data_IF_502104652248
#
_entry.id   IF_502104652248
#
_cell.length_a   1.000
_cell.length_b   1.000
_cell.length_c   1.000
_cell.angle_alpha   90.00
_cell.angle_beta   90.00
_cell.angle_gamma   90.00
#
_symmetry.space_group_name_H-M   'P 1'
#
loop_
_entity.id
_entity.type
_entity.pdbx_description
1 polymer ?
#
# COMPACT_ATOMS: atom_id res chain seq x y z
N UNK A 1 31.57 22.32 18.26
CA UNK A 1 29.74 21.86 18.58
C UNK A 1 28.72 20.89 17.53
N UNK A 2 29.32 19.82 17.97
CA UNK A 2 28.18 19.15 17.29
C UNK A 2 26.69 19.24 17.18
N UNK A 3 26.24 19.61 16.46
CA UNK A 3 24.20 19.32 16.46
C UNK A 3 24.26 18.04 16.96
N UNK A 4 23.36 18.06 17.77
CA UNK A 4 22.71 16.63 18.10
C UNK A 4 21.71 16.16 16.51
N UNK A 5 21.65 14.78 16.75
CA UNK A 5 20.58 14.19 15.48
C UNK A 5 19.60 14.55 15.49
N UNK A 6 18.32 14.49 17.06
CA UNK A 6 17.12 14.87 17.45
C UNK A 6 17.16 16.81 16.67
N UNK A 7 17.92 17.33 17.17
CA UNK A 7 17.90 18.87 16.48
C UNK A 7 18.09 18.75 14.93
N UNK A 8 18.45 18.23 14.27
CA UNK A 8 18.57 18.01 12.79
C UNK A 8 17.60 17.74 12.59
N UNK A 9 16.93 16.33 13.08
CA UNK A 9 15.66 16.14 12.87
C UNK A 9 14.22 16.89 12.91
N UNK A 10 14.30 17.42 14.07
CA UNK A 10 13.35 18.45 14.35
C UNK A 10 13.26 19.97 13.15
N UNK A 11 14.35 20.08 12.78
CA UNK A 11 14.56 21.15 11.76
C UNK A 11 14.29 20.80 10.25
N UNK A 12 14.88 19.45 10.22
CA UNK A 12 14.26 19.24 8.98
C UNK A 12 12.87 18.52 8.71
N UNK A 13 12.29 18.49 9.77
CA UNK A 13 10.55 18.05 9.77
C UNK A 13 10.23 19.40 9.42
N UNK A 14 10.25 20.62 10.41
CA UNK A 14 9.39 21.35 10.34
C UNK A 14 9.48 22.07 9.09
N UNK A 15 11.26 22.07 7.95
CA UNK A 15 11.34 22.14 6.81
C UNK A 15 10.39 21.35 5.72
N UNK A 16 10.11 20.10 6.10
CA UNK A 16 9.72 19.42 5.26
C UNK A 16 7.93 19.81 5.90
N UNK A 17 7.80 20.11 6.89
CA UNK A 17 6.30 20.01 6.82
C UNK A 17 5.67 21.47 6.38
N UNK A 18 6.72 22.37 6.03
CA UNK A 18 6.16 23.47 5.63
C UNK A 18 5.29 23.52 3.38
N UNK A 19 5.02 24.49 3.48
CA UNK A 19 4.07 24.43 2.09
C UNK A 19 5.29 23.95 0.79
N UNK A 20 6.27 24.93 0.50
CA UNK A 20 7.00 24.60 -0.22
C UNK A 20 8.58 24.78 0.04
N UNK A 21 8.84 23.10 0.77
CA UNK A 21 10.17 22.88 1.31
C UNK A 21 11.42 23.37 0.15
N UNK A 22 11.19 22.84 -1.14
CA UNK A 22 12.04 22.45 -1.80
C UNK A 22 13.24 23.83 -2.32
N UNK A 23 12.76 25.09 -2.17
CA UNK A 23 13.54 26.43 -2.25
C UNK A 23 14.53 26.25 -1.26
N UNK A 24 14.07 25.54 0.00
CA UNK A 24 15.27 25.83 1.69
C UNK A 24 15.79 24.47 1.32
N UNK A 25 16.16 23.77 0.55
CA UNK A 25 16.46 22.19 0.52
C UNK A 25 17.81 22.54 -0.41
N UNK A 26 18.84 23.31 0.26
CA UNK A 26 20.19 23.56 0.25
C UNK A 26 20.80 21.93 -0.49
N UNK A 27 21.68 21.80 -1.53
CA UNK A 27 22.53 20.87 -1.62
C UNK A 27 23.65 20.80 -0.49
N UNK A 28 24.01 21.45 -0.03
CA UNK A 28 25.73 21.94 0.32
C UNK A 28 25.62 21.51 2.05
N UNK A 29 24.13 22.52 2.22
CA UNK A 29 23.91 21.92 3.91
C UNK A 29 23.03 20.56 3.75
N UNK A 30 22.41 20.02 2.59
CA UNK A 30 22.16 18.68 2.86
C UNK A 30 23.05 17.56 2.66
N UNK A 31 24.55 17.95 1.91
CA UNK A 31 25.74 17.10 1.97
C UNK A 31 26.28 16.83 3.31
N UNK A 32 25.97 17.83 3.93
CA UNK A 32 26.70 17.35 5.19
C UNK A 32 25.79 16.56 6.68
N UNK A 33 24.27 16.89 6.35
CA UNK A 33 23.26 15.99 6.96
C UNK A 33 23.01 15.03 6.89
N UNK A 34 22.74 14.82 5.24
CA UNK A 34 22.55 13.77 4.46
C UNK A 34 23.28 13.07 3.42
N UNK A 35 24.65 12.80 3.92
CA UNK A 35 25.74 12.51 2.97
C UNK A 35 25.28 11.42 1.66
N UNK A 36 24.21 10.60 2.22
CA UNK A 36 23.70 9.58 0.87
C UNK A 36 23.31 10.30 -0.34
N UNK A 37 22.72 11.91 0.02
CA UNK A 37 21.94 12.07 -0.81
C UNK A 37 22.88 12.64 -1.85
N UNK A 38 23.06 12.28 -3.24
CA UNK A 38 23.33 13.40 -4.75
C UNK A 38 22.72 14.28 -4.67
N UNK A 39 23.84 15.63 -4.69
CA UNK A 39 23.48 16.69 -5.84
C UNK A 39 21.81 16.52 -6.56
N UNK A 40 22.34 15.27 -7.71
CA UNK A 40 21.67 15.19 -8.56
C UNK A 40 20.07 15.07 -7.95
N UNK A 41 20.31 13.73 -6.93
CA UNK A 41 19.11 12.89 -6.39
C UNK A 41 18.19 13.96 -5.59
N UNK A 42 19.13 15.27 -5.27
CA UNK A 42 18.16 16.30 -4.28
C UNK A 42 17.55 17.21 -5.40
N UNK A 43 18.13 17.58 -6.09
CA UNK A 43 17.37 18.13 -7.50
C UNK A 43 16.21 17.42 -8.14
N UNK A 44 16.18 16.52 -8.20
CA UNK A 44 15.18 15.82 -8.78
C UNK A 44 14.03 15.18 -7.50
N UNK A 45 14.37 15.16 -6.47
CA UNK A 45 13.37 15.10 -5.44
C UNK A 45 12.70 16.55 -4.91
N UNK A 46 12.95 17.61 -5.11
CA UNK A 46 12.96 19.10 -4.86
C UNK A 46 11.22 19.24 -5.48
N UNK A 47 11.03 19.05 -7.00
CA UNK A 47 9.91 19.21 -7.19
C UNK A 47 8.67 18.20 -6.69
N UNK A 48 9.32 17.02 -6.55
CA UNK A 48 8.18 15.82 -5.82
C UNK A 48 7.99 16.21 -4.11
N UNK A 49 9.13 16.54 -3.87
CA UNK A 49 8.49 17.42 -2.57
C UNK A 49 7.53 18.57 -1.83
N UNK A 50 7.91 19.39 -3.19
CA UNK A 50 6.73 20.67 -3.05
C UNK A 50 5.06 20.20 -3.43
N UNK A 51 5.33 19.04 -4.51
CA UNK A 51 3.87 18.54 -4.80
C UNK A 51 3.83 17.69 -4.08
N UNK A 52 4.07 16.96 -2.58
CA UNK A 52 3.51 16.13 -1.58
C UNK A 52 2.46 17.28 -0.87
N UNK A 53 1.31 16.99 -0.23
CA UNK A 53 0.73 17.44 0.33
C UNK A 53 1.73 17.90 2.08
N UNK A 54 1.22 19.19 2.26
CA UNK A 54 1.58 19.81 3.03
C UNK A 54 1.54 19.42 4.67
N UNK A 55 2.08 19.69 6.07
CA UNK A 55 1.51 19.51 7.74
C UNK A 55 2.85 18.18 8.16
N UNK A 56 2.47 18.07 9.32
CA UNK A 56 2.89 16.91 9.99
C UNK A 56 2.68 16.05 10.70
N UNK A 57 1.35 15.87 9.61
CA UNK A 57 0.50 14.67 9.84
C UNK A 57 1.47 13.94 7.79
N UNK A 58 1.62 14.80 7.08
CA UNK A 58 2.25 14.18 5.78
C UNK A 58 3.62 14.06 5.85
N UNK A 59 4.40 14.37 7.18
CA UNK A 59 5.75 14.26 6.94
C UNK A 59 6.49 12.91 5.90
N UNK A 60 6.05 11.73 6.71
CA UNK A 60 5.77 10.39 6.09
C UNK A 60 5.99 10.61 4.24
N UNK A 61 4.96 10.89 3.69
CA UNK A 61 5.32 11.17 2.26
C UNK A 61 6.50 12.11 1.84
N UNK A 62 6.53 13.70 2.46
CA UNK A 62 7.41 14.02 2.18
C UNK A 62 8.75 13.47 2.53
N UNK A 63 9.17 12.86 3.68
CA UNK A 63 10.70 12.05 3.45
C UNK A 63 10.75 10.78 2.45
N UNK A 64 9.51 10.60 2.01
CA UNK A 64 9.53 9.38 1.06
C UNK A 64 9.67 9.68 -0.22
N UNK A 65 9.02 11.31 -0.56
CA UNK A 65 9.54 11.71 -1.55
C UNK A 65 10.99 12.38 -1.87
N UNK A 66 11.90 13.04 -1.02
CA UNK A 66 12.94 13.06 -0.72
C UNK A 66 14.17 11.63 -0.35
N UNK A 67 13.94 10.84 0.04
CA UNK A 67 14.83 9.86 0.11
C UNK A 67 14.27 8.69 -0.82
N UNK A 68 13.26 8.67 -1.30
CA UNK A 68 13.33 7.14 -1.98
C UNK A 68 13.78 7.07 -3.01
N UNK A 69 14.91 7.88 -3.84
CA UNK A 69 16.03 7.42 -4.72
C UNK A 69 16.72 6.52 -3.88
N UNK A 70 17.04 6.64 -2.50
CA UNK A 70 18.13 5.40 -1.79
C UNK A 70 17.59 4.33 -1.73
N UNK A 71 15.66 4.01 -1.84
CA UNK A 71 15.22 2.68 -1.71
C UNK A 71 15.62 2.18 0.03
N UNK A 72 14.20 1.34 0.39
CA UNK A 72 13.63 1.09 1.25
C UNK A 72 14.76 1.16 2.81
N UNK A 73 16.08 0.03 2.37
CA UNK A 73 16.90 0.00 3.27
C UNK A 73 17.68 0.92 3.81
N UNK A 74 17.91 1.84 3.13
CA UNK A 74 18.84 3.06 3.06
C UNK A 74 17.79 4.14 4.08
N UNK A 75 16.67 3.98 3.38
CA UNK A 75 15.81 5.51 3.89
C UNK A 75 15.56 4.67 5.72
N UNK A 76 15.44 3.70 5.72
CA UNK A 76 15.10 2.97 7.34
C UNK A 76 16.44 3.56 8.06
N UNK A 77 17.57 3.00 7.51
CA UNK A 77 18.89 3.42 8.44
C UNK A 77 18.75 4.77 8.72
N UNK A 78 18.72 5.69 7.47
CA UNK A 78 19.38 7.15 7.63
C UNK A 78 17.96 7.47 8.67
N UNK A 79 16.88 7.56 8.67
CA UNK A 79 15.31 7.93 9.40
C UNK A 79 15.82 7.23 10.96
N UNK A 80 16.75 6.20 11.18
CA UNK A 80 16.90 5.46 12.63
C UNK A 80 18.02 6.88 12.85
N UNK A 81 19.42 6.34 12.26
CA UNK A 81 20.33 7.62 12.50
C UNK A 81 19.66 8.92 12.77
N UNK A 82 18.68 9.58 12.43
CA UNK A 82 18.50 11.12 12.62
C UNK A 82 17.56 11.13 13.80
N UNK A 83 16.67 9.68 14.28
CA UNK A 83 16.11 9.47 15.86
C UNK A 83 14.94 9.66 15.09
N UNK A 84 14.02 9.83 13.75
CA UNK A 84 12.71 9.86 13.88
C UNK A 84 11.78 8.61 14.74
N UNK A 85 10.57 8.82 14.62
CA UNK A 85 9.60 7.96 15.55
C UNK A 85 9.53 6.91 14.81
N UNK A 86 9.42 5.66 15.46
CA UNK A 86 9.33 4.07 14.71
C UNK A 86 8.28 4.15 13.69
N UNK A 87 7.16 4.96 13.71
CA UNK A 87 6.23 4.78 13.29
C UNK A 87 6.41 5.83 11.95
N UNK A 88 7.01 6.68 11.69
CA UNK A 88 7.21 7.53 11.16
C UNK A 88 8.25 6.60 10.25
N UNK A 89 9.10 5.96 10.79
CA UNK A 89 10.36 5.29 9.79
C UNK A 89 9.72 4.17 8.95
N UNK A 90 8.52 3.31 9.25
CA UNK A 90 7.98 2.50 9.23
C UNK A 90 7.11 2.55 8.06
N UNK A 91 6.56 3.66 8.20
CA UNK A 91 5.20 4.57 6.71
C UNK A 91 5.62 4.84 5.95
N UNK A 92 7.20 5.44 6.43
CA UNK A 92 8.13 6.12 5.03
C UNK A 92 8.86 5.14 4.35
N UNK A 93 9.36 3.92 5.21
CA UNK A 93 9.48 2.57 4.38
C UNK A 93 8.83 1.89 3.60
N UNK A 94 7.12 1.92 3.68
CA UNK A 94 6.36 1.26 3.22
C UNK A 94 6.27 2.25 1.54
N UNK A 95 6.19 3.42 2.09
CA UNK A 95 5.97 4.26 1.38
C UNK A 95 6.83 4.42 -0.35
N UNK A 96 7.94 4.15 0.47
CA UNK A 96 8.89 3.82 -0.44
C UNK A 96 9.41 2.38 -1.60
N UNK A 97 9.24 1.35 -0.93
CA UNK A 97 9.23 0.11 -1.42
C UNK A 97 8.23 -0.07 -2.14
N UNK A 98 6.84 0.29 -2.02
CA UNK A 98 5.27 0.27 -2.82
C UNK A 98 5.69 1.14 -3.96
N UNK A 99 6.40 2.03 -3.99
CA UNK A 99 6.43 3.20 -5.34
C UNK A 99 8.14 2.87 -6.08
N UNK A 100 8.81 1.98 -5.55
CA UNK A 100 10.08 1.54 -5.98
C UNK A 100 9.49 0.52 -6.70
N UNK A 101 8.89 -0.74 -6.00
CA UNK A 101 8.28 -1.83 -6.99
C UNK A 101 7.65 -1.14 -7.86
N UNK A 102 7.66 -1.31 -9.14
CA UNK A 102 7.05 -0.63 -10.40
C UNK A 102 5.34 -1.32 -10.35
N UNK A 103 4.66 -1.96 -9.26
CA UNK A 103 3.56 -2.85 -9.19
C UNK A 103 2.75 -2.01 -8.56
N UNK A 104 2.56 -0.58 -7.93
CA UNK A 104 1.24 0.08 -7.29
C UNK A 104 1.22 1.28 -8.19
N UNK A 105 2.13 2.20 -8.44
CA UNK A 105 1.99 3.19 -9.50
C UNK A 105 1.60 2.95 -10.43
N UNK A 106 2.30 1.64 -11.28
CA UNK A 106 1.85 0.52 -12.52
C UNK A 106 0.36 0.26 -12.28
N UNK A 107 -0.16 -0.38 -11.30
CA UNK A 107 -1.22 -0.71 -11.75
C UNK A 107 -2.42 0.42 -11.31
N UNK A 108 -1.95 1.30 -10.55
CA UNK A 108 -2.75 2.51 -10.41
C UNK A 108 -3.36 3.22 -11.47
N UNK A 109 -1.81 3.30 -12.68
CA UNK A 109 -1.59 4.21 -13.79
C UNK A 109 -2.46 2.95 -14.90
N UNK A 110 -2.63 1.62 -15.11
CA UNK A 110 -2.75 0.62 -15.78
C UNK A 110 -3.53 0.20 -15.44
N UNK A 111 -4.29 0.56 -15.33
CA UNK A 111 -5.95 -0.17 -14.88
C UNK A 111 -7.07 -0.63 -16.22
N UNK A 112 -6.09 -0.39 -17.21
CA UNK A 112 -6.79 -0.70 -18.44
C UNK A 112 -5.82 -1.46 -19.84
N UNK A 113 -4.87 -1.70 -18.87
CA UNK A 113 -4.27 -3.32 -20.20
C UNK A 113 -2.94 -3.94 -19.18
N UNK A 114 -3.41 -4.74 -18.70
CA UNK A 114 -2.59 -6.10 -19.07
C UNK A 114 -3.09 -7.01 -18.42
N UNK A 115 -3.99 -7.76 -19.12
CA UNK A 115 -4.33 -9.29 -18.86
C UNK A 115 -2.81 -9.65 -18.82
N UNK A 116 -1.94 -9.81 -17.47
CA UNK A 116 -0.95 -10.62 -17.25
C UNK A 116 -1.18 -11.48 -16.03
N UNK A 117 -1.77 -12.43 -16.47
CA UNK A 117 -1.55 -14.18 -15.63
C UNK A 117 -0.61 -13.83 -15.08
N UNK A 118 -0.67 -13.05 -13.62
CA UNK A 118 0.58 -14.23 -12.74
C UNK A 118 0.31 -15.77 -12.69
N UNK A 119 1.05 -16.71 -13.56
CA UNK A 119 0.92 -17.66 -14.11
C UNK A 119 0.90 -18.64 -12.51
N UNK A 120 -0.41 -19.23 -12.10
CA UNK A 120 0.16 -20.09 -11.08
C UNK A 120 0.19 -21.55 -11.89
N UNK A 121 0.58 -22.13 -11.30
CA UNK A 121 0.73 -23.77 -12.23
C UNK A 121 -0.90 -24.06 -12.57
N UNK A 122 -0.96 -24.58 -13.90
CA UNK A 122 -1.98 -25.23 -14.24
C UNK A 122 -2.28 -26.83 -13.88
N UNK A 123 -3.00 -27.15 -12.79
CA UNK A 123 -3.66 -28.63 -13.25
C UNK A 123 -4.90 -28.62 -13.89
N UNK A 124 -4.71 -29.47 -15.11
CA UNK A 124 -6.10 -29.49 -16.22
C UNK A 124 -7.03 -29.73 -15.66
N UNK A 125 -7.84 -29.31 -16.34
CA UNK A 125 -9.76 -29.17 -16.35
C UNK A 125 -10.73 -28.69 -16.66
N UNK A 126 -10.91 -28.86 -18.25
CA UNK A 126 -12.11 -28.04 -18.52
C UNK A 126 -13.11 -28.19 -17.96
N UNK A 127 -13.83 -27.10 -17.81
CA UNK A 127 -15.33 -26.51 -17.46
C UNK A 127 -15.86 -25.27 -18.05
N UNK A 128 -16.98 -25.26 -18.37
CA UNK A 128 -17.71 -24.53 -19.45
C UNK A 128 -17.92 -23.20 -18.25
N UNK A 129 -18.00 -22.24 -18.46
CA UNK A 129 -18.31 -21.13 -17.57
C UNK A 129 -19.94 -21.30 -16.79
N UNK A 130 -20.12 -21.08 -15.89
CA UNK A 130 -21.81 -21.40 -15.44
C UNK A 130 -22.08 -19.56 -15.40
N UNK A 131 -23.36 -19.52 -16.57
CA UNK A 131 -24.30 -18.63 -16.55
C UNK A 131 -24.62 -17.40 -15.64
N UNK A 132 -24.12 -16.32 -15.83
CA UNK A 132 -24.41 -15.47 -14.97
C UNK A 132 -25.46 -15.21 -14.29
N UNK A 133 -25.61 -15.46 -13.01
CA UNK A 133 -27.36 -14.99 -13.18
C UNK A 133 -27.01 -13.62 -11.70
N UNK A 134 -27.59 -12.97 -12.54
CA UNK A 134 -27.68 -11.39 -11.72
C UNK A 134 -28.45 -11.38 -10.25
N UNK A 135 -28.26 -11.39 -9.56
CA UNK A 135 -28.01 -10.79 -8.40
C UNK A 135 -27.06 -9.91 -7.51
N UNK A 136 -27.80 -8.50 -7.46
CA UNK A 136 -26.74 -7.82 -6.08
C UNK A 136 -25.43 -7.39 -6.62
N UNK A 137 -25.31 -6.30 -7.22
CA UNK A 137 -24.10 -5.08 -7.16
C UNK A 137 -23.16 -5.87 -6.60
N UNK A 138 -22.40 -6.41 -6.91
CA UNK A 138 -20.64 -6.71 -6.21
C UNK A 138 -19.74 -7.08 -7.81
N UNK A 139 -19.95 -6.36 -8.70
CA UNK A 139 -18.97 -6.38 -9.88
C UNK A 139 -17.56 -5.99 -9.16
N UNK A 140 -16.33 -6.74 -8.89
CA UNK A 140 -15.79 -5.99 -8.40
C UNK A 140 -14.93 -5.59 -9.26
N UNK A 141 -14.76 -4.05 -9.71
CA UNK A 141 -13.76 -3.78 -10.77
C UNK A 141 -12.58 -4.30 -10.76
N UNK A 142 -11.99 -4.41 -11.86
CA UNK A 142 -10.16 -4.75 -11.49
C UNK A 142 -9.69 -3.80 -10.34
N UNK A 143 -9.39 -2.69 -10.53
CA UNK A 143 -9.25 -1.84 -9.77
C UNK A 143 -8.78 -1.76 -8.26
N UNK A 144 -10.74 -2.33 -7.86
CA UNK A 144 -10.86 -2.22 -6.52
C UNK A 144 -10.39 -3.59 -5.76
N UNK A 145 -10.15 -4.51 -6.86
CA UNK A 145 -9.15 -5.74 -5.92
C UNK A 145 -7.61 -5.15 -5.47
N UNK A 146 -7.31 -4.41 -6.55
CA UNK A 146 -5.65 -4.35 -5.31
C UNK A 146 -5.36 -3.14 -4.58
N UNK A 147 -6.75 -2.05 -4.86
CA UNK A 147 -7.07 -1.19 -3.76
C UNK A 147 -7.72 -1.84 -2.36
N UNK A 148 -8.55 -2.95 -2.73
CA UNK A 148 -8.85 -3.61 -1.28
C UNK A 148 -7.51 -4.29 -0.52
N UNK A 149 -6.61 -4.92 -1.60
CA UNK A 149 -5.70 -5.69 -0.81
C UNK A 149 -4.54 -4.38 -0.19
N UNK A 150 -4.35 -3.30 -0.43
CA UNK A 150 -3.36 -2.05 0.02
C UNK A 150 -4.23 -1.39 1.29
N UNK A 151 -5.54 -1.69 1.11
CA UNK A 151 -6.24 -1.35 2.33
C UNK A 151 -6.31 -2.34 3.41
N UNK A 152 -6.60 -3.56 3.42
CA UNK A 152 -6.19 -4.66 3.77
C UNK A 152 -5.01 -4.69 4.63
N UNK A 153 -3.69 -4.12 3.97
CA UNK A 153 -2.12 -4.24 4.03
C UNK A 153 -1.66 -3.44 4.76
N UNK A 154 -2.43 -2.11 4.92
CA UNK A 154 -2.11 -1.06 5.47
C UNK A 154 -2.84 0.12 5.94
N UNK A 155 -4.14 0.19 5.71
CA UNK A 155 -5.15 1.10 5.96
C UNK A 155 -5.47 2.15 5.19
N UNK A 156 -6.63 2.63 5.26
CA UNK A 156 -6.84 4.09 4.51
C UNK A 156 -5.88 5.08 4.20
N UNK A 157 -5.33 5.82 5.89
CA UNK A 157 -4.29 6.56 5.75
C UNK A 157 -2.80 6.29 5.01
N UNK A 158 -2.64 5.04 4.71
CA UNK A 158 -1.44 5.02 4.10
C UNK A 158 -1.49 4.88 2.60
N UNK A 159 -2.70 4.34 2.38
CA UNK A 159 -2.87 4.36 0.84
C UNK A 159 -3.45 5.81 0.25
N UNK A 160 -4.14 6.76 1.33
CA UNK A 160 -4.20 7.73 0.76
C UNK A 160 -2.71 8.47 0.37
N UNK A 161 -1.89 8.61 1.28
CA UNK A 161 -0.53 9.01 1.54
C UNK A 161 0.37 8.40 0.29
N UNK A 162 0.32 7.36 0.25
CA UNK A 162 0.66 6.46 -1.37
C UNK A 162 -0.08 7.17 -2.71
N UNK A 163 -0.98 6.97 -3.15
CA UNK A 163 -1.78 7.90 -3.96
C UNK A 163 -1.37 9.11 -4.50
N UNK A 164 -1.17 9.95 -3.21
CA UNK A 164 -0.36 11.57 -2.75
C UNK A 164 1.19 11.17 -3.45
N UNK A 165 1.59 10.42 -2.86
CA UNK A 165 3.06 10.43 -3.60
C UNK A 165 3.42 9.77 -5.21
N UNK A 166 2.38 9.00 -4.92
CA UNK A 166 2.56 8.30 -6.53
C UNK A 166 1.87 9.98 -7.56
N UNK A 167 0.97 10.69 -7.16
CA UNK A 167 0.67 11.55 -7.76
C UNK A 167 2.10 13.34 -7.71
N UNK A 168 2.84 12.67 -6.74
CA UNK A 168 3.80 13.96 -7.11
C UNK A 168 5.00 13.29 -7.98
N UNK A 169 5.03 11.74 -7.76
CA UNK A 169 6.01 11.55 -8.59
C UNK A 169 5.79 10.93 -10.32
N UNK A 170 4.31 11.22 -10.59
CA UNK A 170 4.33 11.16 -11.63
C UNK A 170 2.44 12.07 -12.19
N UNK A 171 3.30 13.23 -12.10
CA UNK A 171 1.85 14.75 -12.54
C UNK A 171 1.49 14.13 -13.39
N UNK A 172 1.07 13.07 -14.43
CA UNK A 172 0.57 13.07 -15.73
C UNK A 172 -0.86 11.88 -15.19
N UNK A 173 -0.41 11.04 -14.08
CA UNK A 173 -1.14 10.32 -13.63
C UNK A 173 -1.60 10.70 -12.23
N UNK A 174 -2.05 11.87 -11.89
CA UNK A 174 -2.40 12.45 -10.76
C UNK A 174 -3.89 12.65 -10.36
N UNK A 175 -4.49 12.43 -11.75
CA UNK A 175 -6.42 12.26 -11.79
C UNK A 175 -6.70 10.68 -11.84
N UNK A 176 -5.25 10.17 -11.87
CA UNK A 176 -6.16 8.52 -11.44
C UNK A 176 -6.11 7.83 -9.88
N UNK A 177 -4.48 8.94 -9.29
CA UNK A 177 -4.48 8.65 -8.67
C UNK A 177 -5.38 8.98 -7.63
N UNK A 178 -5.62 10.53 -7.34
CA UNK A 178 -6.98 11.16 -7.03
C UNK A 178 -7.86 10.27 -6.92
N UNK A 179 -8.55 9.47 -8.18
CA UNK A 179 -9.80 8.35 -8.33
C UNK A 179 -9.52 7.24 -7.46
N UNK A 180 -7.97 6.56 -7.24
CA UNK A 180 -7.74 6.06 -6.45
C UNK A 180 -7.96 6.09 -5.12
N UNK A 181 -7.54 7.16 -4.55
CA UNK A 181 -7.40 7.32 -3.34
C UNK A 181 -8.84 7.93 -2.91
N UNK A 182 -9.92 8.36 -3.85
CA UNK A 182 -11.62 8.03 -3.82
C UNK A 182 -11.98 6.77 -3.70
N UNK A 183 -11.82 5.88 -4.21
CA UNK A 183 -12.09 4.75 -4.40
C UNK A 183 -11.72 4.48 -3.06
N UNK A 184 -10.78 4.10 -2.70
CA UNK A 184 -10.59 3.40 -1.40
C UNK A 184 -11.27 4.21 -0.15
N UNK A 185 -11.42 5.51 -0.36
CA UNK A 185 -12.69 6.13 1.00
C UNK A 185 -13.85 5.27 0.75
N UNK A 186 -14.42 4.91 -0.37
CA UNK A 186 -15.66 4.52 -0.54
C UNK A 186 -15.70 3.09 -0.13
N UNK A 187 -14.45 2.33 -0.46
CA UNK A 187 -14.51 0.96 -0.02
C UNK A 187 -14.65 0.91 1.10
N UNK A 188 -13.81 2.00 2.16
CA UNK A 188 -13.72 1.61 3.72
C UNK A 188 -15.06 1.94 4.14
N UNK A 189 -15.51 3.37 3.52
CA UNK A 189 -16.92 4.05 4.01
C UNK A 189 -17.83 2.66 3.77
N UNK A 190 -17.57 1.96 3.33
CA UNK A 190 -19.14 1.04 2.59
C UNK A 190 -18.99 -0.41 3.28
N UNK A 191 -17.70 -0.41 4.43
CA UNK A 191 -17.40 -1.49 4.88
C UNK A 191 -16.91 -2.82 4.23
N UNK A 192 -16.34 -2.73 2.86
CA UNK A 192 -16.33 -3.83 1.95
C UNK A 192 -14.99 -4.64 2.85
N UNK A 193 -15.21 -5.89 3.09
CA UNK A 193 -13.73 -6.92 3.16
C UNK A 193 -13.08 -6.74 2.73
N UNK A 194 -11.76 -6.09 3.69
CA UNK A 194 -10.50 -5.90 3.23
C UNK A 194 -9.48 -6.57 4.07
N UNK A 195 -9.90 -7.01 4.86
CA UNK A 195 -9.14 -7.77 6.30
C UNK A 195 -9.94 -9.13 6.47
N UNK A 196 -8.57 -9.94 7.21
CA UNK A 196 -9.51 -11.20 7.59
C UNK A 196 -10.09 -11.02 8.93
N UNK A 197 -10.27 -10.47 9.77
CA UNK A 197 -11.31 -10.00 11.00
C UNK A 197 -12.49 -9.22 10.42
N UNK A 198 -13.03 -9.24 9.31
CA UNK A 198 -13.84 -8.49 8.44
C UNK A 198 -14.64 -9.98 7.40
N UNK A 199 -14.12 -11.01 7.79
CA UNK A 199 -15.17 -12.13 7.25
C UNK A 199 -16.02 -12.61 8.07
N UNK A 200 -17.07 -13.12 7.00
CA UNK A 200 -17.67 -13.71 8.17
C UNK A 200 -18.10 -14.86 8.78
N UNK A 201 -16.36 -15.64 8.59
CA UNK A 201 -15.82 -16.81 9.08
C UNK A 201 -14.94 -16.96 10.23
N UNK A 202 -14.61 -16.82 11.53
CA UNK A 202 -13.53 -17.11 12.17
C UNK A 202 -12.25 -17.81 12.35
N UNK A 203 -11.44 -18.37 13.09
CA UNK A 203 -10.28 -18.97 13.79
C UNK A 203 -11.50 -20.22 13.85
N UNK A 204 -12.47 -20.35 15.10
CA UNK A 204 -13.34 -20.93 15.89
C UNK A 204 -14.45 -21.63 15.16
N UNK A 205 -14.66 -21.00 13.57
CA UNK A 205 -15.98 -21.53 12.81
C UNK A 205 -15.12 -22.85 12.05
N UNK A 206 -13.98 -22.60 11.45
CA UNK A 206 -12.52 -23.32 11.02
C UNK A 206 -12.42 -24.16 11.99
N UNK A 207 -12.36 -24.20 12.46
CA UNK A 207 -11.96 -25.85 13.95
C UNK A 207 -12.99 -26.61 13.71
N UNK A 208 -14.67 -25.85 14.21
CA UNK A 208 -15.33 -26.62 14.17
C UNK A 208 -15.96 -27.55 13.03
N UNK A 209 -15.74 -26.71 11.85
CA UNK A 209 -15.58 -27.79 10.43
C UNK A 209 -14.40 -28.48 10.28
N UNK A 210 -13.62 -28.38 11.50
CA UNK A 210 -12.00 -29.98 11.51
C UNK A 210 -11.18 -29.62 10.98
N UNK A 211 -10.83 -28.37 10.37
CA UNK A 211 -9.53 -27.03 10.31
C UNK A 211 -8.81 -27.76 11.33
N UNK A 212 -7.42 -27.83 11.65
CA UNK A 212 -6.79 -28.01 12.88
C UNK A 212 -6.12 -26.43 13.07
N UNK A 213 -6.04 -26.43 14.33
CA UNK A 213 -5.16 -24.73 14.91
C UNK A 213 -3.84 -25.08 14.26
N UNK A 214 -3.47 -23.58 13.72
CA UNK A 214 -2.30 -23.39 13.73
C UNK A 214 -1.91 -22.94 12.08
N UNK A 215 -0.73 -23.23 11.74
CA UNK A 215 -0.19 -21.94 10.29
C UNK A 215 -1.30 -22.54 9.19
N UNK A 216 -1.69 -24.00 9.29
CA UNK A 216 -3.09 -24.52 8.16
C UNK A 216 -4.37 -23.43 8.28
N UNK A 217 -4.64 -23.09 9.42
CA UNK A 217 -5.26 -22.41 10.23
C UNK A 217 -5.69 -21.01 9.49
N UNK A 218 -4.55 -20.17 9.61
CA UNK A 218 -4.30 -18.93 8.93
C UNK A 218 -4.01 -19.08 7.44
N UNK A 219 -3.11 -20.04 6.80
CA UNK A 219 -3.73 -20.02 5.31
C UNK A 219 -5.14 -19.96 4.72
N UNK A 220 -5.74 -20.91 5.16
CA UNK A 220 -6.96 -21.02 5.04
C UNK A 220 -7.43 -19.38 5.24
N UNK A 221 -7.75 -18.80 6.11
CA UNK A 221 -8.04 -17.60 6.66
C UNK A 221 -7.42 -16.71 5.40
N UNK A 222 -6.44 -16.64 5.24
CA UNK A 222 -5.71 -15.76 3.83
C UNK A 222 -6.31 -16.22 2.89
N UNK A 223 -6.58 -17.55 2.58
CA UNK A 223 -7.29 -17.70 1.02
C UNK A 223 -8.61 -17.56 1.00
N UNK A 224 -9.11 -17.30 1.96
CA UNK A 224 -10.35 -17.27 1.74
C UNK A 224 -10.44 -15.76 1.96
N UNK A 225 -9.86 -14.80 2.31
CA UNK A 225 -9.67 -13.48 2.09
C UNK A 225 -9.66 -12.99 0.90
N UNK A 226 -8.61 -13.70 0.04
CA UNK A 226 -8.60 -13.66 -0.87
C UNK A 226 -9.43 -13.67 -2.46
N UNK A 227 -9.97 -14.98 -2.01
CA UNK A 227 -11.19 -15.13 -3.23
C UNK A 227 -12.25 -14.12 -2.79
N UNK A 228 -12.78 -13.73 -1.52
CA UNK A 228 -13.67 -12.52 -1.29
C UNK A 228 -13.35 -11.33 -1.94
N UNK A 229 -11.37 -10.91 -2.09
CA UNK A 229 -11.35 -9.61 -2.38
C UNK A 229 -11.59 -9.58 -4.12
N UNK A 230 -11.08 -11.01 -4.62
CA UNK A 230 -11.29 -11.58 -5.78
C UNK A 230 -12.49 -11.78 -6.57
N UNK A 231 -13.62 -11.68 -5.50
CA UNK A 231 -15.03 -11.90 -5.74
C UNK A 231 -15.23 -12.78 -6.92
N UNK A 232 -14.86 -14.11 -5.97
CA UNK A 232 -15.16 -15.70 -6.49
C UNK A 232 -16.07 -16.46 -5.86
N UNK A 233 -16.09 -15.79 -4.42
CA UNK A 233 -17.56 -15.96 -3.91
C UNK A 233 -17.47 -15.09 -2.59
N UNK A 234 -18.87 -14.75 -2.19
CA UNK A 234 -19.55 -13.67 -1.56
C UNK A 234 -19.08 -13.63 -0.07
N UNK A 235 -19.15 -12.98 0.82
CA UNK A 235 -18.62 -13.29 1.97
C UNK A 235 -20.01 -13.27 2.79
N UNK A 236 -20.04 -14.87 3.04
CA UNK A 236 -21.30 -15.09 3.45
C UNK A 236 -20.68 -16.30 4.16
N UNK A 237 -21.07 -16.76 5.58
CA UNK A 237 -20.38 -18.09 6.50
C UNK A 237 -20.67 -19.48 5.89
N UNK A 238 -22.08 -19.72 5.23
CA UNK A 238 -22.18 -20.69 4.72
C UNK A 238 -20.83 -21.23 3.44
N UNK A 239 -21.10 -20.42 2.63
CA UNK A 239 -20.06 -19.82 1.40
C UNK A 239 -18.70 -20.29 1.29
N UNK A 240 -18.17 -19.51 2.54
CA UNK A 240 -17.02 -19.55 2.79
C UNK A 240 -16.20 -20.97 4.09
N UNK A 241 -17.56 -21.22 4.50
CA UNK A 241 -17.04 -23.01 5.31
C UNK A 241 -16.96 -23.47 3.93
N UNK A 242 -18.03 -23.76 3.07
CA UNK A 242 -17.15 -24.75 1.58
C UNK A 242 -16.43 -24.51 1.04
N UNK A 243 -15.94 -22.64 0.73
CA UNK A 243 -14.34 -23.09 0.26
C UNK A 243 -13.76 -23.33 0.75
N UNK A 244 -13.68 -23.11 2.32
CA UNK A 244 -12.72 -23.72 3.20
C UNK A 244 -12.26 -25.37 3.10
N UNK A 245 -12.95 -25.93 3.05
CA UNK A 245 -13.15 -27.18 2.90
C UNK A 245 -12.44 -27.81 1.91
N UNK A 246 -12.63 -26.99 0.69
CA UNK A 246 -12.22 -27.33 -0.81
C UNK A 246 -10.62 -26.87 -0.74
N UNK A 247 -10.56 -25.79 0.35
CA UNK A 247 -8.75 -25.39 -0.20
C UNK A 247 -7.98 -26.82 1.04
N UNK A 248 -8.25 -27.29 1.74
CA UNK A 248 -7.98 -28.18 2.03
C UNK A 248 -7.49 -29.05 1.62
N UNK A 249 -8.72 -30.04 0.65
CA UNK A 249 -8.64 -30.76 -0.22
C UNK A 249 -8.09 -30.97 -1.49
N UNK A 250 -7.53 -29.78 -1.66
CA UNK A 250 -6.26 -29.27 -2.75
C UNK A 250 -4.84 -29.15 -2.22
#
# INVERSE_FOLDING_TARGET
DCISAERIQEELAKLLAAPQPGAYLEPAVLAVVLPELTPESLTAAKPVVDACPAGEENLPVRWAALLGALGETATRCMLKRLRCSNACIEETAVLVRETAEQGVCRSFLLGHESGHSIARPTACGSRVPPQRTVLGETSAHPGDIHIRQLLGRYGLCTVERLCALCAALHPQAASECALAAQRARQLEANGVCCRVSQLAVNGRDLMAAGIPAGPALRRVLEALLDGVICAEYPNEKPVLLAAAQKIIAS
#
